data_IF_373211870883
#
_entry.id   IF_373211870883
#
_cell.length_a   1.000
_cell.length_b   1.000
_cell.length_c   1.000
_cell.angle_alpha   90.00
_cell.angle_beta   90.00
_cell.angle_gamma   90.00
#
_symmetry.space_group_name_H-M   'P 1'
#
loop_
_entity.id
_entity.type
_entity.pdbx_description
1 polymer ?
#
# COMPACT_ATOMS: atom_id res chain seq x y z
N UNK A 1 -54.97 21.30 -0.23
CA UNK A 1 -53.47 21.53 0.16
C UNK A 1 -52.71 20.25 -0.23
N UNK A 2 -51.86 20.86 -1.59
CA UNK A 2 -50.85 19.82 -2.16
C UNK A 2 -49.87 19.90 -1.79
N UNK A 3 -49.43 18.29 -1.53
CA UNK A 3 -48.12 17.97 -1.40
C UNK A 3 -46.48 18.50 -1.75
N UNK A 4 -46.02 17.96 -0.65
CA UNK A 4 -44.31 19.08 -0.21
C UNK A 4 -43.90 18.44 -1.27
N UNK A 5 -43.00 19.31 -1.80
CA UNK A 5 -41.93 19.18 -3.21
C UNK A 5 -40.78 18.24 -2.60
N UNK A 6 -40.74 17.09 -3.57
CA UNK A 6 -39.72 16.31 -3.42
C UNK A 6 -39.04 16.63 -4.08
N UNK A 7 -38.24 17.53 -3.79
CA UNK A 7 -36.77 17.84 -5.21
C UNK A 7 -35.52 17.28 -4.64
N UNK A 8 -35.58 15.89 -5.16
CA UNK A 8 -34.28 15.30 -5.32
C UNK A 8 -33.38 15.52 -5.88
N UNK A 9 -32.44 16.29 -4.40
CA UNK A 9 -31.34 17.05 -5.33
C UNK A 9 -30.01 16.12 -5.65
N UNK A 10 -30.29 16.33 -6.93
CA UNK A 10 -29.03 15.05 -7.76
C UNK A 10 -27.69 16.14 -7.41
N UNK A 11 -27.35 15.52 -6.07
CA UNK A 11 -26.33 15.85 -5.75
C UNK A 11 -25.05 15.01 -6.76
N UNK A 12 -24.61 15.88 -7.91
CA UNK A 12 -23.84 15.50 -8.91
C UNK A 12 -22.54 14.89 -7.84
N UNK A 13 -21.64 14.21 -8.03
CA UNK A 13 -20.85 13.00 -7.51
C UNK A 13 -19.66 14.09 -8.12
N UNK A 14 -19.01 15.35 -7.39
CA UNK A 14 -17.82 15.43 -7.32
C UNK A 14 -16.96 14.29 -7.36
N UNK A 15 -16.23 14.21 -8.73
CA UNK A 15 -14.98 13.25 -9.15
C UNK A 15 -13.93 13.84 -8.60
N UNK A 16 -13.46 13.59 -7.48
CA UNK A 16 -12.39 14.20 -6.73
C UNK A 16 -11.23 13.46 -7.44
N UNK A 17 -10.10 14.30 -8.34
CA UNK A 17 -9.15 14.69 -8.62
C UNK A 17 -8.34 13.57 -8.05
N UNK A 18 -8.38 12.12 -8.68
CA UNK A 18 -6.98 11.67 -8.42
C UNK A 18 -6.19 11.25 -9.32
N UNK A 19 -5.70 12.45 -9.82
CA UNK A 19 -4.88 12.39 -11.17
C UNK A 19 -3.95 11.38 -10.99
N UNK A 20 -3.50 10.70 -11.98
CA UNK A 20 -2.43 9.57 -12.35
C UNK A 20 -1.27 10.29 -11.42
N UNK A 21 -1.13 10.17 -9.96
CA UNK A 21 0.48 10.01 -9.25
C UNK A 21 1.30 9.19 -9.95
N UNK A 22 2.09 9.44 -11.08
CA UNK A 22 3.74 8.55 -11.32
C UNK A 22 3.80 7.83 -10.45
N UNK A 23 4.04 6.58 -10.44
CA UNK A 23 4.16 5.69 -9.35
C UNK A 23 5.76 5.71 -9.05
N UNK A 24 6.37 6.58 -8.53
CA UNK A 24 7.94 6.14 -8.96
C UNK A 24 8.33 4.62 -8.65
N UNK A 25 9.55 4.53 -8.65
CA UNK A 25 10.21 3.24 -9.02
C UNK A 25 10.60 3.08 -7.26
N UNK A 26 10.77 4.07 -6.27
CA UNK A 26 10.95 3.54 -5.14
C UNK A 26 9.68 3.43 -4.30
N UNK A 27 8.70 3.23 -4.46
CA UNK A 27 7.14 3.63 -4.21
C UNK A 27 6.47 2.12 -4.82
N UNK A 28 7.08 1.65 -5.77
CA UNK A 28 7.31 0.19 -6.35
C UNK A 28 8.00 -0.72 -5.93
N UNK A 29 9.01 -1.02 -5.68
CA UNK A 29 9.86 -0.92 -4.51
C UNK A 29 9.36 -1.61 -3.08
N UNK A 30 8.93 -0.98 -2.61
CA UNK A 30 8.48 -0.85 -1.29
C UNK A 30 7.01 -1.25 -1.32
N UNK A 31 6.20 -1.53 -2.39
CA UNK A 31 5.06 -2.45 -2.96
C UNK A 31 5.40 -3.81 -2.67
N UNK A 32 7.26 -4.25 -3.45
CA UNK A 32 7.37 -5.40 -4.17
C UNK A 32 7.44 -6.20 -2.41
N UNK A 33 8.44 -5.48 -1.73
CA UNK A 33 8.80 -5.60 -0.74
C UNK A 33 7.93 -5.98 0.39
N UNK A 34 7.07 -5.38 0.89
CA UNK A 34 6.00 -5.90 1.20
C UNK A 34 4.86 -7.29 0.72
N UNK A 35 4.81 -7.36 -0.63
CA UNK A 35 4.30 -8.18 -1.27
C UNK A 35 4.94 -9.74 -1.00
N UNK A 36 5.86 -9.78 -0.78
CA UNK A 36 7.03 -10.92 -0.49
C UNK A 36 7.07 -11.20 0.78
N UNK A 37 6.33 -10.49 1.59
CA UNK A 37 6.09 -10.69 3.25
C UNK A 37 4.81 -11.58 3.67
N UNK A 38 3.72 -11.24 2.38
CA UNK A 38 2.86 -11.62 2.41
C UNK A 38 1.87 -10.99 3.24
N UNK A 39 2.02 -10.05 4.10
CA UNK A 39 1.20 -8.76 5.20
C UNK A 39 0.44 -8.24 4.02
N UNK A 40 -1.10 -7.55 4.70
CA UNK A 40 -1.78 -6.94 4.47
C UNK A 40 -0.69 -5.11 5.09
N UNK A 41 -1.44 -4.51 4.43
CA UNK A 41 -1.08 -2.88 4.61
C UNK A 41 -0.95 -2.58 6.48
N UNK A 42 -2.06 -2.68 7.34
CA UNK A 42 -2.07 -2.95 8.75
C UNK A 42 -1.04 -3.57 9.16
N UNK A 43 -0.97 -4.84 8.79
CA UNK A 43 0.00 -6.12 9.63
C UNK A 43 1.37 -5.45 9.31
N UNK A 44 2.29 -4.90 7.75
CA UNK A 44 2.91 -4.25 7.69
C UNK A 44 3.25 -3.35 8.44
N UNK A 45 2.49 -2.08 8.60
CA UNK A 45 2.51 -1.37 9.56
C UNK A 45 3.18 -1.47 10.77
N UNK A 46 2.15 -1.90 11.42
CA UNK A 46 2.21 -2.53 13.10
C UNK A 46 3.77 -3.14 12.99
N UNK A 47 3.72 -4.28 12.26
CA UNK A 47 5.17 -5.07 12.21
C UNK A 47 6.29 -4.41 11.83
N UNK A 48 6.37 -3.18 11.08
CA UNK A 48 7.80 -2.36 11.21
C UNK A 48 7.73 -1.46 12.08
N UNK A 49 6.51 -1.14 13.20
CA UNK A 49 6.22 0.72 14.04
C UNK A 49 6.06 1.66 12.98
N UNK A 50 5.40 1.36 12.37
CA UNK A 50 4.80 2.86 11.62
C UNK A 50 3.88 3.05 11.43
N UNK A 51 3.31 4.44 11.33
CA UNK A 51 1.84 4.45 11.02
C UNK A 51 1.51 4.11 9.82
N UNK A 52 0.15 3.64 9.96
CA UNK A 52 -0.52 3.43 8.70
C UNK A 52 -0.48 3.96 7.30
N UNK A 53 -0.25 5.40 7.95
CA UNK A 53 -0.89 6.71 6.88
C UNK A 53 0.32 6.57 6.04
N UNK A 54 1.06 6.74 6.97
CA UNK A 54 3.05 7.07 6.13
C UNK A 54 3.07 5.91 5.51
N UNK A 55 2.80 4.72 5.35
CA UNK A 55 3.17 3.19 4.78
C UNK A 55 2.38 3.46 3.45
N UNK A 56 1.16 3.65 3.35
CA UNK A 56 0.13 4.15 2.53
C UNK A 56 1.04 5.26 1.41
N UNK A 57 1.06 6.47 2.34
CA UNK A 57 2.00 7.62 0.89
C UNK A 57 3.09 7.03 0.38
N UNK A 58 3.70 6.24 1.58
CA UNK A 58 5.15 5.88 0.49
C UNK A 58 4.49 4.72 -0.83
N UNK A 59 3.60 3.61 -0.53
CA UNK A 59 2.97 2.83 -1.38
C UNK A 59 2.36 3.55 -2.66
N UNK A 60 1.54 5.32 -2.73
CA UNK A 60 1.04 5.66 -3.20
C UNK A 60 1.87 6.95 -4.18
N UNK A 61 3.19 7.17 -3.65
CA UNK A 61 4.44 7.93 -4.16
C UNK A 61 3.84 9.38 -4.10
N UNK A 62 2.96 9.81 -2.97
CA UNK A 62 2.93 11.17 -2.17
C UNK A 62 4.23 11.35 -1.44
N UNK A 63 4.34 10.80 -0.89
CA UNK A 63 6.29 10.85 0.03
C UNK A 63 7.11 9.86 -0.48
N UNK A 64 8.60 9.82 -0.70
CA UNK A 64 9.42 9.13 -0.55
C UNK A 64 9.86 9.07 0.54
N UNK A 65 10.06 7.26 0.70
CA UNK A 65 10.57 6.50 1.97
C UNK A 65 11.80 7.10 2.01
N UNK A 66 12.56 7.55 3.04
CA UNK A 66 13.57 7.76 3.39
C UNK A 66 14.73 6.43 3.18
N UNK A 67 15.78 6.60 2.62
CA UNK A 67 16.69 5.24 1.55
C UNK A 67 17.05 4.19 2.68
N UNK A 68 17.05 4.68 4.52
CA UNK A 68 18.15 3.70 5.05
C UNK A 68 16.27 3.03 5.99
N UNK A 69 15.31 3.87 5.69
CA UNK A 69 13.86 2.76 6.09
C UNK A 69 13.74 1.73 4.99
N UNK A 70 13.79 1.77 4.04
CA UNK A 70 13.49 1.24 2.79
C UNK A 70 14.71 -0.44 3.50
N UNK A 71 16.30 0.02 3.62
CA UNK A 71 16.98 -0.68 4.01
C UNK A 71 17.01 -1.65 4.71
N UNK A 72 16.30 -1.12 6.36
CA UNK A 72 15.62 -1.83 7.21
C UNK A 72 14.49 -2.41 7.12
N UNK A 73 13.75 -2.20 6.08
CA UNK A 73 12.50 -3.24 6.34
C UNK A 73 13.44 -4.29 5.24
N UNK A 74 13.66 -4.43 4.37
CA UNK A 74 14.64 -4.84 3.38
C UNK A 74 15.69 -6.26 4.02
N UNK A 75 16.06 -5.82 4.88
CA UNK A 75 17.43 -5.87 6.36
C UNK A 75 16.44 -7.15 6.85
N UNK A 76 14.99 -6.62 7.75
CA UNK A 76 14.24 -7.43 8.72
C UNK A 76 13.43 -8.38 7.45
N UNK A 77 13.07 -8.44 6.45
CA UNK A 77 12.15 -9.19 5.84
C UNK A 77 13.57 -10.14 5.44
N UNK A 78 14.73 -10.43 5.03
CA UNK A 78 15.63 -11.03 4.93
C UNK A 78 15.79 -12.11 5.94
N UNK A 79 15.60 -11.23 7.42
CA UNK A 79 16.43 -12.33 8.07
C UNK A 79 14.80 -12.77 8.93
N UNK A 80 13.81 -12.31 8.71
CA UNK A 80 12.29 -13.35 8.68
C UNK A 80 12.41 -14.45 7.92
N UNK A 81 12.72 -14.38 6.44
CA UNK A 81 12.68 -15.67 5.61
C UNK A 81 14.00 -16.24 6.18
N UNK A 82 14.93 -15.80 6.37
CA UNK A 82 16.12 -16.71 7.17
C UNK A 82 15.67 -17.74 8.27
N UNK A 83 14.57 -17.49 9.31
CA UNK A 83 14.54 -17.78 10.56
C UNK A 83 13.29 -18.56 9.77
N UNK A 84 12.59 -18.51 8.67
CA UNK A 84 11.48 -19.76 8.73
C UNK A 84 10.15 -18.89 9.05
N UNK A 85 10.21 -17.80 9.53
CA UNK A 85 9.21 -17.18 9.84
C UNK A 85 8.25 -16.40 9.13
N UNK A 86 8.56 -15.99 7.40
CA UNK A 86 7.79 -15.87 6.45
C UNK A 86 7.67 -16.63 5.19
N UNK A 87 6.63 -16.86 4.87
CA UNK A 87 6.62 -17.73 3.64
C UNK A 87 6.97 -16.96 2.34
N UNK A 88 8.11 -17.25 1.44
CA UNK A 88 8.50 -16.00 0.55
C UNK A 88 7.25 -16.41 -0.61
N UNK A 89 6.32 -15.82 -1.05
CA UNK A 89 5.39 -15.65 -1.81
C UNK A 89 5.70 -15.80 -3.13
N UNK A 90 7.01 -15.29 -3.69
CA UNK A 90 7.56 -15.36 -4.71
C UNK A 90 7.78 -16.03 -5.79
N UNK A 91 7.26 -17.64 -5.60
CA UNK A 91 7.55 -19.00 -6.28
C UNK A 91 5.94 -19.06 -6.88
N UNK A 92 4.71 -18.45 -6.40
CA UNK A 92 3.50 -18.96 -7.41
C UNK A 92 2.97 -17.81 -8.23
N UNK A 93 3.95 -16.95 -8.80
CA UNK A 93 3.78 -15.99 -10.06
C UNK A 93 3.90 -16.62 -11.24
N UNK A 94 5.45 -17.94 -11.08
CA UNK A 94 6.26 -17.91 -12.57
C UNK A 94 5.46 -19.46 -13.00
N UNK A 95 4.52 -19.90 -12.53
CA UNK A 95 3.92 -21.18 -12.74
C UNK A 95 2.64 -20.96 -13.58
N UNK A 96 2.13 -19.75 -13.61
CA UNK A 96 0.89 -19.30 -14.45
C UNK A 96 1.54 -18.54 -15.68
N UNK A 97 2.21 -19.58 -16.47
CA UNK A 97 2.55 -18.92 -17.63
C UNK A 97 2.22 -19.31 -18.80
#
# INVERSE_FOLDING_TARGET
MPGKSSVRSNLQKKKSGLEDVQKSAASENFVSLRKETGMNRKEFAEWMGIPYRTMQDWELGISKAPDYVYDLARYKVKNELEKGNLIRKQHLQKECR
#
